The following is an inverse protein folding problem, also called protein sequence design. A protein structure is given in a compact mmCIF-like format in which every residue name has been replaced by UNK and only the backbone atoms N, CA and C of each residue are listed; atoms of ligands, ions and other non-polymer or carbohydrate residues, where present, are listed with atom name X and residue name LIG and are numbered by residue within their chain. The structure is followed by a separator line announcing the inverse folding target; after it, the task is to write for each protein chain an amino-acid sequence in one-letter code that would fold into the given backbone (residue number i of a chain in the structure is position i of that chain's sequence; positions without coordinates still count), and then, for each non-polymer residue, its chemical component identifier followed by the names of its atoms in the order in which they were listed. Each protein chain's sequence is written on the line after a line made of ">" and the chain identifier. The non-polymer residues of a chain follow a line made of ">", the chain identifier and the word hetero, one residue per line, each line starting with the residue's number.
data_IF_791239171248
#
_entry.id   IF_791239171248
#
_cell.length_a   1.000
_cell.length_b   1.000
_cell.length_c   1.000
_cell.angle_alpha   90.00
_cell.angle_beta   90.00
_cell.angle_gamma   90.00
#
_symmetry.space_group_name_H-M   'P 1'
#
loop_
_entity.id
_entity.type
_entity.pdbx_description
1 polymer ?
#
# COMPACT_ATOMS: atom_id res chain seq x y z
N UNK A 1 64.19 -15.34 39.29
CA UNK A 1 65.27 -14.36 39.28
C UNK A 1 64.42 -14.15 37.61
N UNK A 2 63.95 -12.84 37.99
CA UNK A 2 64.77 -11.25 37.72
C UNK A 2 65.51 -11.22 36.16
N UNK A 3 65.46 -9.93 36.28
CA UNK A 3 64.77 -9.03 35.95
C UNK A 3 64.46 -8.14 34.59
N UNK A 4 64.42 -6.88 34.78
CA UNK A 4 64.63 -5.39 33.72
C UNK A 4 63.42 -5.41 32.96
N UNK A 5 63.42 -4.19 32.12
CA UNK A 5 62.58 -3.04 32.95
C UNK A 5 62.70 -1.85 31.91
N UNK A 6 61.73 -0.97 31.88
CA UNK A 6 61.81 0.50 30.94
C UNK A 6 61.37 0.36 30.09
N UNK A 7 60.36 1.27 29.55
CA UNK A 7 59.86 3.16 29.83
C UNK A 7 59.29 3.45 29.50
N UNK A 8 58.39 4.36 29.92
CA UNK A 8 57.11 5.28 29.38
C UNK A 8 57.45 6.37 27.77
N UNK A 9 56.62 6.73 27.59
CA UNK A 9 56.88 7.72 26.86
C UNK A 9 54.93 8.35 26.28
N UNK A 10 54.22 9.21 27.65
CA UNK A 10 54.19 10.47 27.58
C UNK A 10 53.33 11.43 26.49
N UNK A 11 51.83 11.36 26.74
CA UNK A 11 51.33 12.66 26.22
C UNK A 11 51.43 13.01 24.84
N UNK A 12 50.26 12.81 24.07
CA UNK A 12 49.74 14.32 23.23
C UNK A 12 48.07 14.65 23.12
N UNK A 13 47.50 15.33 24.10
CA UNK A 13 46.20 16.07 23.74
C UNK A 13 46.31 16.80 22.67
N UNK A 14 45.55 16.16 21.36
CA UNK A 14 45.07 17.35 20.77
C UNK A 14 43.58 17.76 20.81
N UNK A 15 43.86 18.98 21.21
CA UNK A 15 43.14 20.71 21.34
C UNK A 15 42.19 20.34 20.65
N UNK A 16 40.49 20.99 20.54
CA UNK A 16 39.74 20.75 19.78
C UNK A 16 39.69 21.98 19.04
N UNK A 17 39.95 22.76 17.89
CA UNK A 17 39.87 24.08 17.44
C UNK A 17 38.06 24.22 17.03
N UNK A 18 37.49 25.60 17.69
CA UNK A 18 35.81 25.58 17.56
C UNK A 18 35.25 26.25 16.19
N UNK A 19 33.93 25.93 15.93
CA UNK A 19 32.72 26.08 14.95
C UNK A 19 32.84 27.81 15.30
N UNK A 20 32.28 28.57 14.12
CA UNK A 20 32.04 29.83 14.65
C UNK A 20 30.33 29.90 14.30
N UNK A 21 29.87 30.61 15.71
CA UNK A 21 28.13 30.83 15.70
C UNK A 21 27.51 31.50 14.78
N UNK A 22 26.33 31.53 14.76
CA UNK A 22 25.47 32.30 13.41
C UNK A 22 25.33 33.22 14.28
N UNK A 23 25.34 34.37 13.36
CA UNK A 23 24.31 35.95 14.28
C UNK A 23 23.03 36.34 14.29
N UNK A 24 22.61 37.25 15.04
CA UNK A 24 20.80 37.43 14.84
C UNK A 24 20.39 37.90 14.32
N UNK A 25 19.19 37.71 13.89
CA UNK A 25 17.94 38.33 12.92
C UNK A 25 17.11 39.42 13.49
N UNK A 26 17.10 40.27 12.81
CA UNK A 26 16.09 41.08 12.86
C UNK A 26 14.22 40.22 12.60
N UNK A 27 13.32 40.07 12.87
CA UNK A 27 12.15 41.11 13.70
C UNK A 27 10.69 41.10 13.05
N UNK A 28 9.89 40.43 13.63
CA UNK A 28 8.70 40.37 13.42
C UNK A 28 7.93 41.85 13.20
N UNK A 29 7.19 41.38 12.20
CA UNK A 29 5.94 42.97 11.90
C UNK A 29 4.35 42.06 11.68
N UNK A 30 3.62 42.47 12.31
CA UNK A 30 2.42 42.68 12.23
C UNK A 30 1.51 42.90 10.34
N UNK A 31 0.62 42.39 9.72
CA UNK A 31 -0.30 42.84 9.31
C UNK A 31 -0.83 44.20 9.38
N UNK A 32 -1.07 44.96 8.26
CA UNK A 32 -2.57 45.54 8.29
C UNK A 32 -3.41 45.62 7.03
N UNK A 33 -4.41 44.82 7.25
CA UNK A 33 -5.57 45.89 6.54
C UNK A 33 -5.90 45.72 5.05
N UNK A 34 -7.35 45.48 4.67
CA UNK A 34 -8.12 45.13 3.44
C UNK A 34 -8.14 46.70 2.93
N UNK A 35 -7.97 47.16 1.52
CA UNK A 35 -8.54 47.99 0.74
C UNK A 35 -9.06 47.32 -0.26
N UNK A 36 -10.74 46.70 -0.34
CA UNK A 36 -11.62 46.67 -1.64
C UNK A 36 -11.70 47.60 -2.88
N UNK A 37 -11.39 46.64 -4.06
CA UNK A 37 -11.32 47.79 -4.72
C UNK A 37 -12.65 47.95 -5.68
N UNK A 38 -13.62 48.57 -5.38
CA UNK A 38 -14.86 48.29 -5.97
C UNK A 38 -15.12 48.38 -7.25
N UNK A 39 -14.96 47.68 -8.27
CA UNK A 39 -15.30 47.67 -9.98
C UNK A 39 -16.65 48.41 -10.05
N UNK A 40 -16.37 49.43 -10.76
CA UNK A 40 -17.80 50.07 -11.81
C UNK A 40 -18.98 49.30 -12.08
N UNK A 41 -20.38 49.73 -12.01
CA UNK A 41 -21.53 48.74 -12.34
C UNK A 41 -21.87 48.99 -13.72
N UNK A 42 -21.07 50.12 -14.59
CA UNK A 42 -21.61 50.37 -15.43
C UNK A 42 -20.50 49.64 -16.68
N UNK A 43 -19.76 48.01 -16.79
CA UNK A 43 -19.11 47.60 -17.62
C UNK A 43 -19.96 45.83 -17.19
N UNK A 44 -21.41 45.60 -17.54
CA UNK A 44 -22.27 44.54 -17.44
C UNK A 44 -23.17 44.81 -18.98
N UNK A 45 -22.62 43.68 -19.46
CA UNK A 45 -23.47 43.92 -20.61
C UNK A 45 -25.06 43.33 -20.31
N UNK A 46 -25.75 44.28 -20.75
CA UNK A 46 -27.59 43.87 -20.77
C UNK A 46 -28.28 42.52 -21.41
N UNK A 47 -29.18 41.83 -20.81
CA UNK A 47 -29.81 40.73 -21.15
C UNK A 47 -30.46 40.79 -22.70
N UNK A 48 -29.74 41.20 -24.18
CA UNK A 48 -30.48 40.65 -24.86
C UNK A 48 -30.15 39.80 -26.03
N UNK A 49 -29.07 39.76 -25.82
CA UNK A 49 -27.94 38.74 -27.26
C UNK A 49 -28.18 37.44 -27.30
N UNK A 50 -28.89 36.71 -26.37
CA UNK A 50 -29.18 35.51 -26.18
C UNK A 50 -30.08 34.70 -27.40
N UNK A 51 -30.06 34.77 -28.34
CA UNK A 51 -30.39 34.40 -29.65
C UNK A 51 -29.77 34.20 -31.44
N UNK A 52 -29.02 33.17 -31.36
CA UNK A 52 -28.63 32.63 -33.01
C UNK A 52 -27.28 32.51 -33.00
N UNK A 53 -26.86 31.29 -33.08
CA UNK A 53 -25.99 30.38 -33.55
C UNK A 53 -25.28 29.04 -33.09
N UNK A 54 -26.54 28.08 -33.55
CA UNK A 54 -26.48 26.70 -33.24
C UNK A 54 -24.93 26.32 -33.84
N UNK A 55 -23.69 25.82 -33.38
CA UNK A 55 -22.55 24.62 -33.65
C UNK A 55 -21.67 24.06 -33.06
N UNK A 56 -21.89 23.07 -32.17
CA UNK A 56 -19.84 22.66 -31.69
C UNK A 56 -19.09 22.97 -31.96
N UNK A 57 -18.59 23.79 -31.63
CA UNK A 57 -16.95 24.25 -31.89
C UNK A 57 -16.22 23.30 -31.06
N UNK A 58 -15.74 22.16 -31.76
CA UNK A 58 -14.95 21.38 -31.11
C UNK A 58 -13.70 22.22 -30.15
N UNK A 59 -13.26 21.15 -28.90
CA UNK A 59 -12.60 22.73 -28.18
C UNK A 59 -11.00 21.17 -28.23
N UNK A 60 -10.34 21.52 -29.31
CA UNK A 60 -9.01 21.34 -29.28
C UNK A 60 -8.19 22.17 -28.10
N UNK A 61 -7.92 21.36 -27.16
CA UNK A 61 -7.26 21.74 -26.36
C UNK A 61 -6.87 20.79 -25.28
N UNK A 62 -6.89 19.71 -25.26
CA UNK A 62 -6.69 18.68 -24.59
C UNK A 62 -5.70 17.72 -25.32
N UNK A 63 -4.28 18.05 -24.96
CA UNK A 63 -3.71 17.22 -25.81
C UNK A 63 -3.23 15.91 -26.16
N UNK A 64 -3.46 15.95 -27.47
CA UNK A 64 -3.08 14.23 -28.12
C UNK A 64 -2.03 12.91 -27.46
N UNK A 65 -0.98 13.41 -26.83
CA UNK A 65 -0.19 12.51 -25.86
C UNK A 65 -0.86 11.52 -25.02
N UNK A 66 -1.90 12.76 -24.14
CA UNK A 66 -2.43 11.97 -22.98
C UNK A 66 -3.64 11.11 -23.47
N UNK A 67 -4.20 11.44 -24.58
CA UNK A 67 -5.51 10.55 -25.27
C UNK A 67 -4.50 9.25 -25.61
N UNK A 68 -3.37 9.35 -26.08
CA UNK A 68 -2.73 7.93 -26.69
C UNK A 68 -1.70 7.10 -25.69
N UNK A 69 -1.60 7.99 -24.63
CA UNK A 69 -1.18 6.96 -23.42
C UNK A 69 -2.25 6.47 -22.74
N UNK A 70 -3.49 6.86 -22.63
CA UNK A 70 -4.72 6.51 -21.67
C UNK A 70 -5.13 5.42 -22.83
N UNK A 71 -5.02 5.11 -24.24
CA UNK A 71 -4.87 4.31 -25.27
C UNK A 71 -4.06 3.14 -25.18
N UNK A 72 -3.24 3.31 -24.76
CA UNK A 72 -1.59 2.21 -24.29
C UNK A 72 -1.96 1.97 -23.19
N UNK A 73 -2.19 2.64 -22.35
CA UNK A 73 -2.46 2.05 -21.28
C UNK A 73 -3.51 0.87 -20.49
N UNK A 74 -5.11 1.28 -21.63
CA UNK A 74 -6.30 1.34 -21.77
C UNK A 74 -5.74 -0.34 -22.78
N UNK A 75 -4.98 -0.33 -23.65
CA UNK A 75 -4.43 -1.14 -24.40
C UNK A 75 -3.75 -2.22 -23.38
N UNK A 76 -2.75 -1.87 -22.71
CA UNK A 76 -2.28 -3.29 -21.90
C UNK A 76 -3.34 -3.79 -20.91
N UNK A 77 -3.78 -3.17 -20.51
CA UNK A 77 -4.65 -3.85 -19.16
C UNK A 77 -5.86 -4.36 -20.07
N UNK A 78 -6.78 -4.16 -21.12
CA UNK A 78 -7.31 -4.91 -21.90
C UNK A 78 -6.66 -6.37 -23.01
N UNK A 79 -5.65 -6.37 -22.98
CA UNK A 79 -5.13 -7.34 -23.58
C UNK A 79 -4.91 -8.49 -22.26
N UNK A 80 -4.98 -8.23 -21.01
CA UNK A 80 -4.70 -9.34 -19.78
C UNK A 80 -6.22 -9.57 -19.18
N UNK A 81 -7.32 -8.55 -19.33
CA UNK A 81 -8.39 -8.92 -19.32
C UNK A 81 -9.63 -9.09 -20.21
N UNK A 82 -8.71 -8.39 -21.20
CA UNK A 82 -9.72 -8.93 -22.43
C UNK A 82 -10.23 -10.47 -22.98
N UNK A 83 -8.56 -11.25 -22.47
CA UNK A 83 -8.98 -12.51 -22.89
C UNK A 83 -9.84 -12.84 -21.71
N UNK A 84 -9.96 -12.79 -20.50
CA UNK A 84 -11.41 -12.94 -19.34
C UNK A 84 -12.51 -12.46 -20.53
N UNK A 85 -12.82 -11.18 -20.10
CA UNK A 85 -13.91 -10.76 -21.32
C UNK A 85 -14.56 -11.68 -22.69
N UNK A 86 -13.15 -11.79 -23.58
CA UNK A 86 -13.69 -12.59 -24.73
C UNK A 86 -14.46 -13.33 -24.30
N UNK A 87 -13.50 -14.87 -23.37
CA UNK A 87 -14.07 -15.69 -22.79
C UNK A 87 -15.34 -16.05 -22.61
N UNK A 88 -16.00 -15.03 -22.17
CA UNK A 88 -17.28 -14.56 -21.37
C UNK A 88 -18.42 -14.18 -22.13
N UNK A 89 -17.77 -13.54 -23.63
CA UNK A 89 -18.55 -13.22 -24.48
C UNK A 89 -18.58 -13.92 -25.66
N UNK A 90 -17.80 -15.02 -26.07
CA UNK A 90 -18.38 -16.79 -26.41
C UNK A 90 -18.90 -17.53 -26.28
N UNK A 91 -19.75 -17.68 -25.17
CA UNK A 91 -20.88 -18.43 -24.19
C UNK A 91 -21.81 -17.76 -24.11
N UNK A 92 -22.67 -17.48 -25.18
CA UNK A 92 -24.44 -17.09 -25.28
C UNK A 92 -25.50 -18.49 -24.50
N UNK A 93 -25.78 -18.72 -23.22
CA UNK A 93 -26.57 -19.43 -23.14
C UNK A 93 -26.66 -20.15 -21.83
N UNK A 94 -27.28 -19.17 -20.97
CA UNK A 94 -28.15 -20.07 -19.70
C UNK A 94 -26.92 -19.98 -17.87
N UNK A 95 -27.17 -19.27 -17.45
CA UNK A 95 -27.23 -19.58 -16.06
C UNK A 95 -25.60 -19.24 -15.06
N UNK A 96 -25.02 -18.06 -15.36
CA UNK A 96 -24.04 -17.87 -14.54
C UNK A 96 -23.90 -16.78 -14.16
N UNK A 97 -24.06 -16.00 -13.23
CA UNK A 97 -23.80 -14.72 -12.39
C UNK A 97 -22.45 -15.23 -11.75
N UNK A 98 -22.21 -16.40 -11.14
CA UNK A 98 -21.02 -17.06 -10.55
C UNK A 98 -19.81 -17.10 -11.15
N UNK A 99 -19.55 -16.84 -12.30
CA UNK A 99 -18.50 -17.36 -13.51
C UNK A 99 -17.20 -15.81 -13.41
N UNK A 100 -18.33 -14.80 -13.47
CA UNK A 100 -17.83 -12.96 -13.91
C UNK A 100 -17.21 -12.85 -12.18
N UNK A 101 -17.65 -12.86 -11.53
CA UNK A 101 -17.51 -12.68 -10.18
C UNK A 101 -15.98 -13.45 -9.35
N UNK A 102 -16.29 -14.80 -9.79
CA UNK A 102 -15.23 -15.50 -9.92
C UNK A 102 -13.54 -15.77 -10.32
N UNK A 103 -13.67 -15.07 -12.28
CA UNK A 103 -13.16 -14.42 -12.82
C UNK A 103 -12.52 -13.49 -12.29
N UNK A 104 -13.45 -12.22 -12.19
CA UNK A 104 -12.63 -10.95 -11.49
C UNK A 104 -11.99 -11.29 -10.18
N UNK A 105 -12.32 -11.94 -9.05
CA UNK A 105 -11.66 -12.24 -8.13
C UNK A 105 -10.00 -12.76 -8.17
N UNK A 106 -10.15 -13.98 -9.06
CA UNK A 106 -8.71 -13.97 -9.79
C UNK A 106 -7.94 -12.79 -10.25
N UNK A 107 -8.23 -12.22 -11.05
CA UNK A 107 -7.52 -11.18 -12.15
C UNK A 107 -7.31 -10.42 -10.12
N UNK A 108 -7.78 -10.06 -9.49
CA UNK A 108 -7.24 -9.00 -8.41
C UNK A 108 -6.81 -9.62 -7.91
N UNK A 109 -6.16 -10.99 -7.27
CA UNK A 109 -5.47 -12.19 -6.60
C UNK A 109 -4.13 -11.76 -7.37
N UNK A 110 -3.87 -12.34 -8.81
CA UNK A 110 -2.80 -12.23 -9.47
C UNK A 110 -2.22 -10.70 -9.55
N UNK A 111 -2.93 -9.66 -9.36
CA UNK A 111 -2.79 -8.15 -9.27
C UNK A 111 -1.60 -7.97 -8.00
N UNK A 112 -2.28 -8.63 -7.11
CA UNK A 112 -2.00 -8.36 -5.97
C UNK A 112 -0.75 -9.37 -5.41
N UNK A 113 -0.56 -10.30 -6.14
CA UNK A 113 0.53 -11.31 -6.17
C UNK A 113 2.03 -10.30 -6.97
N UNK A 114 1.70 -10.00 -8.05
CA UNK A 114 2.33 -8.97 -8.79
C UNK A 114 3.12 -8.19 -7.68
N UNK A 115 2.08 -6.90 -7.49
CA UNK A 115 2.51 -5.89 -6.40
C UNK A 115 3.47 -6.77 -5.11
N UNK A 116 3.10 -7.41 -4.65
CA UNK A 116 4.04 -7.99 -3.58
C UNK A 116 5.13 -8.43 -3.79
N UNK A 117 5.26 -9.41 -4.78
CA UNK A 117 6.95 -9.33 -5.95
C UNK A 117 7.21 -8.41 -5.88
N UNK A 118 6.98 -7.20 -6.44
CA UNK A 118 7.33 -5.63 -6.88
C UNK A 118 7.63 -5.69 -5.45
N UNK A 119 7.32 -5.13 -4.12
CA UNK A 119 7.48 -4.81 -2.93
C UNK A 119 8.32 -5.59 -2.46
N UNK A 120 8.99 -6.88 -2.55
CA UNK A 120 9.81 -7.64 -2.64
C UNK A 120 11.27 -7.60 -3.01
N UNK A 121 10.92 -7.60 -4.65
CA UNK A 121 12.16 -6.85 -5.54
C UNK A 121 12.79 -5.73 -4.76
N UNK A 122 11.77 -4.54 -4.89
CA UNK A 122 12.74 -3.04 -3.99
C UNK A 122 13.03 -3.60 -2.70
N UNK A 123 11.98 -4.25 -2.12
CA UNK A 123 12.45 -4.33 -0.42
C UNK A 123 14.17 -5.08 -0.47
N UNK A 124 14.23 -6.02 -0.89
CA UNK A 124 15.57 -6.67 -1.06
C UNK A 124 16.98 -5.76 -1.33
N UNK A 125 16.29 -5.22 -2.53
CA UNK A 125 17.26 -4.17 -3.56
C UNK A 125 17.48 -3.53 -2.80
N UNK A 126 16.91 -2.54 -1.70
CA UNK A 126 17.37 -1.57 -0.91
C UNK A 126 18.03 -2.09 0.71
N UNK A 127 17.82 -2.91 0.74
CA UNK A 127 18.20 -3.64 1.75
C UNK A 127 19.54 -4.03 1.68
N UNK A 128 19.55 -4.71 0.22
CA UNK A 128 21.15 -5.10 0.18
C UNK A 128 21.98 -4.00 -0.46
N UNK A 129 21.84 -2.67 -0.97
CA UNK A 129 22.26 -1.84 -1.53
C UNK A 129 22.60 -1.02 -0.17
N UNK A 130 21.72 -0.52 0.92
CA UNK A 130 22.59 0.29 2.17
C UNK A 130 22.84 -0.68 3.07
N UNK A 131 22.75 -2.22 2.79
CA UNK A 131 23.93 -2.71 3.98
C UNK A 131 24.79 -3.17 3.76
N UNK A 132 25.59 -3.30 2.41
CA UNK A 132 26.71 -2.99 1.49
C UNK A 132 27.21 -1.54 2.10
N UNK A 133 26.96 -0.49 1.82
CA UNK A 133 26.99 0.87 1.60
C UNK A 133 27.48 0.95 3.37
N UNK A 134 26.81 0.40 4.45
CA UNK A 134 26.71 0.92 5.70
C UNK A 134 28.14 -0.24 6.43
N UNK A 135 28.59 -1.66 5.87
CA UNK A 135 29.78 -2.15 5.96
C UNK A 135 29.49 -3.02 7.36
N UNK A 136 28.74 -2.43 8.29
CA UNK A 136 28.74 -3.58 9.54
C UNK A 136 27.63 -4.59 9.97
N UNK A 137 27.20 -5.20 10.90
CA UNK A 137 26.44 -5.89 11.02
C UNK A 137 24.90 -5.12 11.33
N UNK A 138 24.07 -5.46 10.29
CA UNK A 138 22.95 -5.72 10.75
C UNK A 138 21.98 -5.77 12.22
N UNK A 139 21.82 -4.69 12.85
CA UNK A 139 20.69 -4.71 13.93
C UNK A 139 19.27 -4.74 13.73
N UNK A 140 18.32 -5.05 14.62
CA UNK A 140 16.74 -5.63 14.57
C UNK A 140 16.09 -3.79 14.69
N UNK A 141 17.04 -2.50 14.85
CA UNK A 141 16.46 -1.31 14.76
C UNK A 141 17.23 -0.86 13.28
N UNK A 142 17.81 -1.47 12.22
CA UNK A 142 17.69 -1.26 10.85
C UNK A 142 16.76 -1.34 10.46
N UNK A 143 16.11 -0.07 10.20
CA UNK A 143 14.67 0.36 8.89
C UNK A 143 14.63 -0.16 7.62
N UNK A 144 16.10 -0.57 6.88
CA UNK A 144 15.81 -1.37 5.31
C UNK A 144 15.19 -2.84 5.64
N UNK A 145 16.31 -3.59 7.26
CA UNK A 145 15.55 -5.08 7.25
C UNK A 145 14.23 -4.95 7.61
N UNK A 146 13.90 -3.88 8.83
CA UNK A 146 12.63 -4.06 9.29
C UNK A 146 11.45 -4.01 8.27
N UNK A 147 11.82 -3.35 7.40
CA UNK A 147 10.78 -3.01 6.36
C UNK A 147 10.70 -4.98 5.35
N UNK A 148 11.93 -5.31 5.60
CA UNK A 148 12.11 -6.72 4.56
C UNK A 148 11.05 -7.06 5.22
N UNK A 149 11.33 -7.67 6.48
CA UNK A 149 10.61 -8.53 7.31
C UNK A 149 8.90 -8.13 7.81
N UNK A 150 8.91 -6.82 7.17
CA UNK A 150 7.17 -6.26 7.00
C UNK A 150 6.75 -6.98 5.75
N UNK A 151 7.54 -6.80 4.74
CA UNK A 151 6.98 -7.32 3.29
C UNK A 151 6.92 -9.07 3.18
N UNK A 152 7.72 -9.51 3.69
CA UNK A 152 7.78 -10.82 3.49
C UNK A 152 6.91 -11.76 4.47
N UNK A 153 6.70 -10.77 5.94
CA UNK A 153 5.45 -11.39 6.13
C UNK A 153 4.13 -11.40 5.49
N UNK A 154 4.04 -9.92 4.80
CA UNK A 154 3.02 -10.26 3.78
C UNK A 154 2.75 -11.33 2.79
N UNK A 155 4.36 -11.47 2.05
CA UNK A 155 4.33 -12.37 1.22
C UNK A 155 3.61 -13.65 1.80
N UNK A 156 4.00 -14.23 3.05
CA UNK A 156 3.91 -15.48 3.34
C UNK A 156 2.24 -15.39 4.10
N UNK A 157 1.89 -14.31 4.48
CA UNK A 157 -0.10 -13.74 4.29
C UNK A 157 -0.44 -13.86 3.29
N UNK A 158 -0.04 -13.70 1.76
CA UNK A 158 -0.95 -13.85 0.90
C UNK A 158 -1.75 -15.09 0.57
N UNK A 159 -3.00 -15.40 0.48
CA UNK A 159 -3.50 -16.39 0.21
C UNK A 159 -3.86 -17.48 1.25
N UNK A 160 -3.31 -17.18 2.63
CA UNK A 160 -3.84 -18.55 3.56
C UNK A 160 -5.10 -18.54 3.75
N UNK A 161 -5.18 -20.20 4.22
CA UNK A 161 -6.82 -20.07 4.21
C UNK A 161 -7.11 -19.87 5.35
N UNK A 162 -8.29 -19.08 5.50
CA UNK A 162 -8.95 -18.91 6.93
C UNK A 162 -10.03 -20.39 7.71
N UNK A 163 -9.31 -21.23 7.35
CA UNK A 163 -10.37 -22.74 7.49
C UNK A 163 -10.76 -23.12 9.03
N UNK A 164 -11.73 -22.79 9.31
CA UNK A 164 -12.45 -23.30 10.67
C UNK A 164 -12.33 -24.74 10.76
N UNK A 165 -10.77 -24.61 11.10
CA UNK A 165 -10.60 -25.91 11.71
C UNK A 165 -11.26 -26.14 13.18
N UNK A 166 -12.01 -27.25 13.38
CA UNK A 166 -12.33 -27.59 14.86
C UNK A 166 -11.53 -27.94 15.79
N UNK A 167 -10.20 -28.53 15.20
CA UNK A 167 -8.85 -28.57 16.19
C UNK A 167 -7.70 -27.43 15.43
N UNK A 168 -7.83 -26.19 16.83
CA UNK A 168 -6.97 -25.29 15.88
C UNK A 168 -5.77 -25.16 15.90
N UNK A 169 -5.41 -24.93 14.58
CA UNK A 169 -4.04 -25.04 13.98
C UNK A 169 -4.34 -24.41 12.72
N UNK A 170 -3.81 -23.44 11.80
CA UNK A 170 -2.84 -22.19 12.68
C UNK A 170 -3.04 -21.14 11.54
N UNK A 171 -3.55 -19.74 12.27
CA UNK A 171 -4.57 -18.78 11.18
C UNK A 171 -2.94 -18.01 10.99
N UNK A 172 -1.70 -18.19 11.43
CA UNK A 172 -0.38 -17.19 11.11
C UNK A 172 0.08 -18.17 9.91
N UNK A 173 1.25 -17.14 9.19
CA UNK A 173 2.26 -17.68 8.09
C UNK A 173 3.14 -18.69 8.78
N UNK A 174 3.03 -18.80 10.28
CA UNK A 174 4.45 -19.59 10.81
C UNK A 174 3.52 -20.90 10.77
N UNK A 175 2.48 -21.44 10.55
CA UNK A 175 2.07 -22.97 10.93
C UNK A 175 2.69 -23.66 9.42
N UNK A 176 2.55 -22.76 8.01
CA UNK A 176 3.65 -23.46 7.35
C UNK A 176 5.17 -23.60 7.10
N UNK A 177 5.66 -22.58 8.13
CA UNK A 177 7.03 -22.62 8.31
C UNK A 177 7.14 -23.35 9.40
N UNK A 178 6.73 -24.35 10.06
CA UNK A 178 6.22 -25.27 10.86
C UNK A 178 6.51 -26.85 10.31
N UNK A 179 6.77 -26.69 9.10
CA UNK A 179 6.76 -28.26 7.56
C UNK A 179 8.56 -27.81 7.84
N UNK A 180 9.20 -27.16 7.48
CA UNK A 180 10.57 -26.94 7.38
C UNK A 180 11.57 -27.66 8.16
N UNK A 181 10.91 -27.85 9.69
CA UNK A 181 11.72 -28.78 10.21
C UNK A 181 11.90 -30.26 10.05
N UNK A 182 10.71 -30.83 9.40
CA UNK A 182 10.03 -32.13 9.08
C UNK A 182 11.16 -32.58 7.51
N UNK A 183 10.88 -31.28 6.70
CA UNK A 183 11.24 -31.60 5.45
C UNK A 183 12.96 -31.53 5.65
N UNK A 184 13.74 -30.64 6.73
CA UNK A 184 15.11 -30.23 6.58
C UNK A 184 14.97 -30.61 8.14
N UNK A 185 16.15 -31.46 7.98
CA UNK A 185 16.52 -31.64 9.68
C UNK A 185 17.48 -30.59 10.23
N UNK A 186 18.65 -29.85 9.58
CA UNK A 186 19.08 -28.68 9.21
C UNK A 186 18.24 -27.72 10.29
N UNK A 187 16.55 -27.57 10.25
CA UNK A 187 15.81 -26.72 10.77
C UNK A 187 15.63 -26.64 12.12
N UNK A 188 15.74 -27.89 12.69
CA UNK A 188 15.69 -28.19 14.08
C UNK A 188 15.84 -27.83 14.89
N UNK A 189 17.29 -26.64 15.11
CA UNK A 189 17.52 -25.51 16.13
C UNK A 189 16.95 -24.43 15.84
N UNK A 190 16.41 -23.72 15.06
CA UNK A 190 15.58 -22.61 14.95
C UNK A 190 14.20 -22.97 15.29
N UNK A 191 13.78 -23.96 15.03
CA UNK A 191 12.26 -24.59 15.27
C UNK A 191 12.31 -24.46 17.05
N UNK A 192 13.38 -25.59 17.49
CA UNK A 192 13.71 -25.41 18.92
C UNK A 192 13.77 -24.16 19.26
N UNK A 193 14.64 -23.09 19.26
CA UNK A 193 15.03 -21.80 19.54
C UNK A 193 13.38 -21.22 19.91
N UNK A 194 12.49 -21.09 18.49
CA UNK A 194 11.20 -20.56 18.42
C UNK A 194 10.10 -21.08 19.49
N UNK A 195 10.36 -22.44 19.61
CA UNK A 195 9.34 -22.97 21.15
C UNK A 195 9.76 -22.54 22.17
N UNK A 196 10.88 -22.05 22.23
CA UNK A 196 11.51 -22.32 23.90
C UNK A 196 11.97 -20.80 24.01
N UNK A 197 11.63 -19.59 23.35
CA UNK A 197 11.09 -18.35 23.88
C UNK A 197 10.06 -17.93 24.35
N UNK A 198 10.04 -17.88 25.72
CA UNK A 198 8.86 -17.96 26.61
C UNK A 198 8.50 -16.32 26.62
N UNK A 199 9.04 -15.66 25.95
CA UNK A 199 8.17 -13.69 25.74
C UNK A 199 7.21 -13.69 24.87
N UNK A 200 7.49 -15.16 23.71
CA UNK A 200 6.32 -15.08 22.48
C UNK A 200 5.35 -15.80 22.50
N UNK A 201 4.31 -15.29 22.57
CA UNK A 201 3.23 -15.69 23.52
C UNK A 201 2.16 -15.64 21.84
N UNK A 202 2.49 -15.51 20.82
CA UNK A 202 1.74 -15.83 19.33
C UNK A 202 2.23 -16.54 18.27
N UNK A 203 1.52 -17.14 17.69
CA UNK A 203 2.15 -17.74 16.53
C UNK A 203 2.57 -17.15 15.11
N UNK A 204 2.03 -15.83 15.23
CA UNK A 204 2.65 -14.55 14.67
C UNK A 204 4.33 -14.23 14.79
N UNK A 205 4.79 -13.82 16.24
CA UNK A 205 5.55 -13.30 17.23
C UNK A 205 6.39 -14.63 17.04
N UNK A 206 6.39 -15.79 17.23
CA UNK A 206 6.67 -17.48 16.68
C UNK A 206 7.31 -17.54 15.15
N UNK A 207 6.25 -16.83 14.13
CA UNK A 207 7.04 -16.71 12.34
C UNK A 207 7.77 -15.73 12.91
N UNK A 208 7.88 -14.75 13.31
CA UNK A 208 8.69 -13.05 12.72
C UNK A 208 9.95 -14.08 13.51
N UNK A 209 10.46 -14.33 14.83
CA UNK A 209 11.77 -14.96 15.33
C UNK A 209 12.70 -15.87 14.44
N UNK A 210 11.20 -16.77 13.78
CA UNK A 210 12.13 -17.66 13.15
C UNK A 210 12.14 -17.60 11.90
N UNK A 211 12.08 -16.34 10.74
CA UNK A 211 11.94 -15.08 10.16
C UNK A 211 13.69 -14.85 10.08
N UNK A 212 13.75 -13.95 11.33
CA UNK A 212 14.99 -13.98 12.14
C UNK A 212 16.14 -14.46 12.14
N UNK A 213 15.93 -15.96 12.80
CA UNK A 213 17.11 -16.44 12.99
C UNK A 213 17.48 -17.26 11.40
N UNK A 214 16.12 -17.72 10.84
CA UNK A 214 16.32 -18.45 9.71
C UNK A 214 17.24 -17.17 8.50
N UNK A 215 17.31 -15.71 8.49
CA UNK A 215 17.98 -14.85 8.20
C UNK A 215 19.60 -15.33 8.69
N UNK A 216 19.75 -14.86 9.85
CA UNK A 216 20.94 -15.10 10.66
C UNK A 216 21.81 -16.30 10.57
N UNK A 217 20.81 -17.47 9.97
CA UNK A 217 21.64 -18.73 9.71
C UNK A 217 21.76 -18.47 8.38
N UNK A 218 21.74 -17.75 7.18
CA UNK A 218 21.86 -17.65 5.90
C UNK A 218 20.89 -18.47 5.40
N UNK A 219 20.03 -19.16 5.58
CA UNK A 219 19.35 -20.36 4.80
C UNK A 219 17.99 -20.07 4.73
N UNK A 220 17.45 -18.82 4.80
CA UNK A 220 16.11 -18.33 4.39
C UNK A 220 15.50 -18.97 3.33
N UNK A 221 16.64 -18.14 2.63
CA UNK A 221 16.02 -18.61 0.68
C UNK A 221 16.01 -20.33 0.96
N UNK A 222 17.09 -21.13 1.33
CA UNK A 222 16.85 -22.36 1.76
C UNK A 222 15.35 -22.80 1.96
N UNK A 223 15.35 -22.56 3.23
CA UNK A 223 14.31 -22.82 3.87
C UNK A 223 12.93 -22.80 3.29
N UNK A 224 12.48 -21.69 2.53
CA UNK A 224 11.62 -21.09 1.45
C UNK A 224 11.72 -22.08 0.33
N UNK A 225 12.65 -22.58 -0.53
CA UNK A 225 12.48 -23.48 -1.36
C UNK A 225 12.34 -24.54 -0.98
N UNK A 226 12.59 -25.34 0.18
CA UNK A 226 11.97 -26.48 0.02
C UNK A 226 10.47 -26.76 0.57
N UNK A 227 9.99 -25.69 1.23
CA UNK A 227 8.47 -25.45 1.03
C UNK A 227 7.43 -25.39 -0.32
N UNK A 228 8.49 -24.71 -0.99
CA UNK A 228 7.87 -24.54 -2.64
C UNK A 228 7.94 -25.67 -3.36
N UNK A 229 9.03 -26.53 -2.97
CA UNK A 229 9.37 -27.88 -3.87
C UNK A 229 8.35 -28.37 -3.60
N UNK A 230 7.61 -28.39 -2.14
CA UNK A 230 6.80 -29.47 -1.72
C UNK A 230 5.11 -28.86 -1.61
N UNK A 231 4.65 -28.26 -2.63
CA UNK A 231 3.46 -27.85 -2.95
C UNK A 231 2.52 -28.51 -2.08
N UNK A 232 2.25 -30.18 -2.13
CA UNK A 232 1.21 -31.01 -2.07
C UNK A 232 0.86 -30.71 -0.84
N UNK A 233 1.92 -30.66 0.55
CA UNK A 233 1.95 -30.37 1.64
C UNK A 233 1.61 -28.76 1.84
N UNK A 234 2.30 -27.91 1.37
CA UNK A 234 1.93 -26.29 1.79
C UNK A 234 0.46 -25.76 0.94
N UNK A 235 -0.37 -26.64 0.36
CA UNK A 235 -1.83 -26.84 -0.23
C UNK A 235 -2.81 -26.62 0.90
N UNK A 236 -2.15 -27.59 2.24
CA UNK A 236 -3.04 -27.54 3.35
C UNK A 236 -3.16 -25.82 4.19
N UNK A 237 -2.27 -25.49 3.96
CA UNK A 237 -2.21 -23.70 4.84
C UNK A 237 -2.85 -22.55 3.20
N UNK A 238 -2.29 -22.98 2.02
CA UNK A 238 -2.69 -21.51 0.78
C UNK A 238 -3.47 -22.47 0.15
N UNK A 239 -4.41 -20.82 -0.07
CA UNK A 239 -5.14 -21.27 -1.78
C UNK A 239 -4.13 -21.71 -2.81
N UNK A 240 -4.55 -21.89 -3.72
CA UNK A 240 -4.36 -22.70 -4.76
C UNK A 240 -3.36 -20.98 -5.41
N UNK A 241 -3.97 -19.88 -5.87
CA UNK A 241 -3.98 -18.44 -6.43
C UNK A 241 -2.98 -18.10 -4.97
N UNK A 242 -2.75 -18.22 -4.34
CA UNK A 242 -1.61 -17.93 -3.58
C UNK A 242 -0.18 -17.55 -4.04
N UNK A 243 0.61 -16.33 -3.26
CA UNK A 243 1.83 -16.13 -3.72
C UNK A 243 2.79 -17.02 -3.57
N UNK A 244 3.20 -18.03 -2.50
CA UNK A 244 3.41 -18.95 -2.61
C UNK A 244 3.56 -20.35 -3.38
N UNK A 245 2.52 -20.41 -3.64
CA UNK A 245 1.84 -21.36 -4.78
C UNK A 245 1.52 -21.20 -6.02
N UNK A 246 2.24 -20.19 -6.66
CA UNK A 246 2.36 -19.20 -7.82
C UNK A 246 3.86 -19.60 -7.99
N UNK A 247 4.29 -18.87 -9.43
CA UNK A 247 5.42 -18.30 -9.63
C UNK A 247 6.34 -17.32 -9.27
N UNK A 248 5.38 -16.35 -8.47
CA UNK A 248 5.98 -15.60 -7.91
C UNK A 248 6.83 -15.78 -6.98
N UNK A 249 5.89 -16.57 -5.92
CA UNK A 249 6.87 -17.44 -4.70
C UNK A 249 8.14 -17.69 -4.96
N UNK A 250 8.76 -18.31 -6.39
CA UNK A 250 9.53 -19.13 -6.90
C UNK A 250 10.63 -18.27 -7.26
N UNK A 251 10.27 -16.79 -7.63
CA UNK A 251 11.06 -15.52 -7.64
C UNK A 251 11.56 -15.52 -6.88
N UNK A 252 11.24 -15.13 -5.77
CA UNK A 252 11.11 -13.84 -4.37
C UNK A 252 12.02 -15.08 -3.80
N UNK A 253 12.05 -16.54 -3.41
CA UNK A 253 12.93 -17.44 -3.29
C UNK A 253 14.80 -17.28 -3.87
N UNK A 254 14.12 -17.01 -5.08
CA UNK A 254 15.82 -16.71 -5.68
C UNK A 254 15.94 -15.75 -5.44
N UNK A 255 15.53 -14.38 -5.16
CA UNK A 255 16.04 -13.19 -5.07
C UNK A 255 16.90 -13.47 -3.53
N UNK A 256 15.83 -13.86 -2.39
CA UNK A 256 16.36 -14.41 -1.27
C UNK A 256 18.33 -14.50 -1.30
N UNK A 257 18.55 -15.40 -2.20
CA UNK A 257 19.83 -16.31 -1.87
C UNK A 257 20.86 -15.00 -1.87
N UNK A 258 20.58 -13.55 -2.78
CA UNK A 258 21.18 -12.55 -2.80
C UNK A 258 21.48 -11.86 -1.18
N UNK A 259 20.42 -11.99 -0.01
CA UNK A 259 20.44 -11.71 1.38
C UNK A 259 21.45 -12.72 2.21
N UNK A 260 22.16 -13.81 1.61
CA UNK A 260 23.19 -14.73 2.28
C UNK A 260 24.70 -13.55 2.86
N UNK A 261 24.67 -13.01 1.64
CA UNK A 261 26.05 -12.06 2.20
C UNK A 261 25.47 -10.95 3.51
N UNK A 262 24.73 -10.99 3.68
CA UNK A 262 24.25 -9.94 4.88
C UNK A 262 24.91 -10.55 6.04
N UNK A 263 25.53 -9.67 7.20
CA UNK A 263 25.93 -10.31 8.73
C UNK A 263 24.78 -9.51 9.20
N UNK A 264 23.88 -9.96 10.06
CA UNK A 264 23.09 -9.35 10.84
C UNK A 264 22.68 -10.42 12.52
N UNK A 265 22.69 -9.70 13.56
CA UNK A 265 23.20 -9.48 14.65
C UNK A 265 21.74 -9.22 15.38
N UNK A 266 19.98 -10.20 14.85
CA UNK A 266 19.30 -9.60 15.49
C UNK A 266 18.69 -10.64 17.20
N UNK A 267 18.36 -9.27 18.21
CA UNK A 267 18.51 -9.97 19.45
C UNK A 267 16.53 -9.97 19.94
N UNK A 268 16.43 -11.41 19.79
CA UNK A 268 15.35 -11.81 20.32
C UNK A 268 14.85 -11.31 21.66
N UNK A 269 15.54 -11.31 22.60
CA UNK A 269 15.52 -11.24 23.83
C UNK A 269 14.77 -9.72 23.97
N UNK A 270 13.39 -9.10 24.31
CA UNK A 270 13.01 -8.39 24.56
C UNK A 270 12.24 -7.35 23.53
N UNK A 271 12.40 -8.13 22.90
CA UNK A 271 11.63 -7.41 21.29
C UNK A 271 10.04 -7.73 21.50
N UNK A 272 8.83 -6.66 21.18
CA UNK A 272 8.04 -7.06 21.22
C UNK A 272 7.36 -7.52 19.87
N UNK A 273 7.64 -8.94 19.42
CA UNK A 273 7.83 -9.51 18.05
C UNK A 273 6.08 -9.59 18.01
N UNK A 274 5.29 -10.20 19.00
CA UNK A 274 3.72 -10.40 19.35
C UNK A 274 3.00 -9.12 18.61
N UNK A 275 3.04 -8.18 19.36
CA UNK A 275 2.35 -6.37 19.02
C UNK A 275 2.74 -5.70 18.22
N UNK A 276 3.89 -6.17 17.49
CA UNK A 276 4.42 -5.35 16.05
C UNK A 276 3.77 -5.54 14.96
N UNK A 277 3.20 -4.07 14.77
CA UNK A 277 2.13 -3.82 13.16
C UNK A 277 3.09 -3.71 11.77
N UNK A 278 3.56 -4.24 11.28
CA UNK A 278 4.23 -3.87 9.97
C UNK A 278 3.44 -3.20 8.80
N UNK A 279 3.50 -2.31 9.06
CA UNK A 279 3.02 -1.32 8.14
C UNK A 279 4.47 -0.91 6.84
N UNK A 280 3.98 -1.00 5.53
CA UNK A 280 5.24 -1.03 4.76
C UNK A 280 5.16 0.26 4.49
N UNK A 281 6.63 1.07 4.93
CA UNK A 281 7.05 2.52 4.53
C UNK A 281 7.24 2.95 2.95
N UNK A 282 6.32 3.35 2.32
CA UNK A 282 6.70 3.64 1.28
C UNK A 282 7.86 4.75 0.92
N UNK A 283 8.32 5.49 1.67
CA UNK A 283 8.95 6.96 1.58
C UNK A 283 10.49 5.91 1.49
N UNK A 284 11.08 4.84 2.13
CA UNK A 284 11.87 4.01 1.30
C UNK A 284 12.46 3.48 0.05
N UNK A 285 11.34 4.09 -0.56
CA UNK A 285 11.18 3.33 -1.46
C UNK A 285 11.36 4.28 -2.76
N UNK A 286 10.29 5.34 -2.37
CA UNK A 286 10.61 6.72 -3.59
C UNK A 286 11.44 7.65 -3.14
N UNK A 287 12.73 7.27 -2.42
CA UNK A 287 13.65 8.14 -2.69
C UNK A 287 14.74 7.70 -3.30
N UNK A 288 14.97 6.40 -3.85
CA UNK A 288 15.35 5.70 -4.68
C UNK A 288 15.00 5.93 -6.63
N UNK A 289 13.81 5.61 -6.58
CA UNK A 289 13.50 6.86 -7.76
C UNK A 289 13.90 8.02 -8.34
N UNK A 290 14.61 8.67 -7.50
CA UNK A 290 15.42 9.58 -7.37
C UNK A 290 16.60 9.53 -8.12
N UNK A 291 17.30 8.62 -7.77
CA UNK A 291 18.41 8.42 -8.79
C UNK A 291 18.82 7.71 -9.77
N UNK A 292 17.47 7.02 -10.07
CA UNK A 292 17.49 6.08 -11.12
C UNK A 292 16.75 6.45 -12.49
N UNK A 293 15.82 7.11 -12.30
CA UNK A 293 15.28 7.72 -13.81
C UNK A 293 14.63 8.71 -13.62
N UNK A 294 15.07 9.62 -14.54
CA UNK A 294 14.59 11.28 -14.25
C UNK A 294 13.73 11.89 -13.85
N UNK A 295 13.99 12.65 -12.90
CA UNK A 295 12.96 13.93 -12.32
C UNK A 295 12.07 14.33 -12.91
N UNK A 296 11.48 13.78 -13.90
CA UNK A 296 10.16 13.94 -14.84
C UNK A 296 9.09 13.17 -14.22
N UNK A 297 9.70 12.14 -14.04
CA UNK A 297 8.11 10.79 -13.19
C UNK A 297 7.99 11.53 -12.02
N UNK A 298 8.73 11.77 -11.04
CA UNK A 298 8.54 13.07 -9.98
C UNK A 298 7.81 13.67 -9.73
N UNK A 299 7.51 14.29 -11.00
CA UNK A 299 7.10 15.54 -11.15
C UNK A 299 5.67 15.33 -11.38
N UNK A 300 5.46 14.23 -12.71
CA UNK A 300 4.03 13.59 -13.05
C UNK A 300 3.51 13.01 -11.57
N UNK A 301 4.02 12.03 -10.92
CA UNK A 301 3.56 11.49 -9.72
C UNK A 301 3.04 12.44 -8.84
N UNK A 302 3.82 13.29 -8.05
CA UNK A 302 3.44 14.33 -7.53
C UNK A 302 2.16 14.95 -8.08
N UNK A 303 2.06 15.31 -9.50
CA UNK A 303 0.89 15.96 -10.04
C UNK A 303 -0.39 15.13 -10.28
N UNK A 304 0.05 13.90 -10.26
CA UNK A 304 -0.96 12.99 -10.23
C UNK A 304 -1.79 12.64 -8.71
N UNK A 305 -1.13 12.83 -7.83
CA UNK A 305 -1.27 12.53 -6.42
C UNK A 305 -2.30 14.24 -6.36
N UNK A 306 -1.50 15.54 -6.74
CA UNK A 306 -2.36 16.81 -6.25
C UNK A 306 -3.60 16.02 -7.14
N UNK A 307 -3.66 15.96 -8.57
CA UNK A 307 -4.49 15.93 -9.21
C UNK A 307 -6.26 14.98 -8.63
N UNK A 308 -5.55 13.92 -8.05
CA UNK A 308 -6.56 12.95 -7.17
C UNK A 308 -7.22 13.84 -5.89
N UNK A 309 -6.27 13.86 -5.28
CA UNK A 309 -6.61 15.05 -3.69
C UNK A 309 -7.47 15.85 -4.70
N UNK A 310 -7.82 16.70 -5.47
CA UNK A 310 -8.40 18.13 -5.99
C UNK A 310 -10.02 17.24 -6.23
N UNK A 311 -9.71 16.02 -6.97
CA UNK A 311 -11.15 15.28 -7.54
C UNK A 311 -12.27 14.68 -6.36
N UNK A 312 -10.78 14.50 -5.51
CA UNK A 312 -11.69 13.78 -4.40
C UNK A 312 -12.36 15.18 -3.36
N UNK A 313 -11.84 16.02 -3.12
CA UNK A 313 -12.18 17.30 -2.49
C UNK A 313 -13.57 17.84 -3.74
N UNK A 314 -13.25 17.82 -5.09
CA UNK A 314 -14.34 18.34 -6.01
C UNK A 314 -15.71 17.17 -5.19
N UNK A 315 -15.20 15.74 -5.31
CA UNK A 315 -16.58 15.08 -5.58
C UNK A 315 -17.09 14.67 -4.08
N UNK A 316 -15.98 15.23 -2.72
CA UNK A 316 -16.85 15.58 -1.62
C UNK A 316 -17.99 17.19 -1.59
N UNK A 317 -17.58 17.84 -2.40
CA UNK A 317 -18.68 18.82 -2.45
C UNK A 317 -19.52 18.86 -3.01
N UNK A 318 -19.44 17.68 -4.55
CA UNK A 318 -20.46 17.37 -5.03
C UNK A 318 -21.37 16.55 -4.69
N UNK A 319 -21.22 15.36 -3.48
CA UNK A 319 -21.30 15.07 -2.76
C UNK A 319 -22.36 15.81 -1.44
N UNK A 320 -21.63 16.49 -1.25
CA UNK A 320 -22.06 17.99 -0.15
C UNK A 320 -23.59 18.37 -0.84
N UNK A 321 -23.69 18.66 -2.13
CA UNK A 321 -24.40 19.69 -2.88
C UNK A 321 -25.47 18.74 -3.37
N UNK A 322 -25.49 17.37 -3.39
CA UNK A 322 -26.38 16.08 -4.13
C UNK A 322 -27.44 15.96 -2.64
N UNK A 323 -26.87 16.05 -1.56
CA UNK A 323 -27.28 15.73 -0.62
C UNK A 323 -28.39 17.24 0.08
N UNK A 324 -27.58 18.41 -0.21
CA UNK A 324 -28.94 19.47 0.03
C UNK A 324 -29.81 19.62 -1.14
N UNK A 325 -29.45 19.41 -2.06
CA UNK A 325 -30.23 19.11 -3.04
C UNK A 325 -31.58 18.15 -2.76
N UNK A 326 -31.21 17.10 -2.31
CA UNK A 326 -32.04 15.93 -2.07
C UNK A 326 -33.22 16.29 -0.72
N UNK A 327 -32.73 17.20 -0.17
CA UNK A 327 -33.63 17.62 1.56
C UNK A 327 -34.29 18.78 1.06
N UNK A 328 -33.99 19.70 -0.24
CA UNK A 328 -35.03 20.70 -0.88
C UNK A 328 -35.99 20.00 -1.84
N UNK A 329 -35.47 18.78 -2.36
CA UNK A 329 -36.41 18.22 -3.28
C UNK A 329 -37.38 17.46 -2.03
N UNK A 330 -36.62 16.88 -0.75
CA UNK A 330 -38.31 16.10 0.52
C UNK A 330 -38.81 17.09 0.85
N UNK A 331 -38.61 18.30 0.84
CA UNK A 331 -38.93 19.55 1.67
C UNK A 331 -40.45 19.83 0.30
N UNK A 332 -39.64 20.14 -0.82
CA UNK A 332 -40.87 20.62 -1.56
C UNK A 332 -41.90 19.53 -1.79
N UNK A 333 -41.44 18.51 -2.03
CA UNK A 333 -42.16 16.88 -1.86
C UNK A 333 -43.86 16.89 -1.06
N UNK A 334 -43.23 17.41 0.72
CA UNK A 334 -43.80 17.47 1.69
C UNK A 334 -44.81 18.05 1.57
N UNK A 335 -44.27 19.74 0.83
CA UNK A 335 -45.45 20.99 0.83
C UNK A 335 -46.20 20.95 -0.24
N UNK A 336 -45.75 20.09 -1.02
CA UNK A 336 -46.87 19.10 -2.26
C UNK A 336 -47.93 18.62 -1.78
N UNK A 337 -47.68 17.32 -1.13
CA UNK A 337 -48.55 17.03 -0.37
C UNK A 337 -49.76 17.50 0.31
N UNK A 338 -49.15 17.96 0.91
CA UNK A 338 -50.00 19.23 2.25
C UNK A 338 -50.94 20.33 1.32
N UNK A 339 -50.27 20.63 0.38
CA UNK A 339 -51.05 21.63 -0.43
C UNK A 339 -52.30 20.44 -1.56
N UNK A 340 -52.02 19.59 -1.49
CA UNK A 340 -53.16 18.54 -2.60
C UNK A 340 -53.97 18.16 -1.33
N UNK A 341 -53.64 17.57 -0.03
CA UNK A 341 -54.39 17.55 0.71
C UNK A 341 -55.50 18.55 1.58
N UNK A 342 -55.10 19.83 1.29
CA UNK A 342 -55.47 21.01 1.38
C UNK A 342 -56.51 21.58 0.55
N UNK A 343 -56.36 21.20 -0.75
CA UNK A 343 -56.93 21.23 -1.96
C UNK A 343 -58.12 20.56 -2.14
N UNK A 344 -58.22 19.34 -1.74
CA UNK A 344 -59.10 17.82 -1.72
C UNK A 344 -60.05 18.71 -0.26
N UNK A 345 -59.35 18.86 0.88
CA UNK A 345 -60.80 18.76 1.90
C UNK A 345 -61.40 20.65 1.23
N UNK A 346 -60.58 21.68 0.74
CA UNK A 346 -61.50 22.57 0.08
C UNK A 346 -62.68 22.08 -0.97
N UNK A 347 -62.34 21.03 -2.01
CA UNK A 347 -63.30 20.93 -2.51
C UNK A 347 -63.99 19.73 -1.87
N UNK A 348 -64.26 19.15 -0.79
CA UNK A 348 -65.11 18.88 -0.33
C UNK A 348 -66.12 19.62 0.66
N UNK A 349 -65.61 20.84 0.96
CA UNK A 349 -66.67 21.71 1.80
C UNK A 349 -67.09 22.50 0.76
N UNK A 350 -66.90 22.64 -0.58
CA UNK A 350 -67.79 23.02 -1.49
C UNK A 350 -68.83 22.55 -1.93
N UNK A 351 -68.95 21.15 -1.04
CA UNK A 351 -69.90 20.35 -2.01
C UNK A 351 -70.80 19.94 -1.03
N UNK A 352 -70.57 20.31 0.34
CA UNK A 352 -71.31 21.21 1.46
C UNK A 352 -72.61 22.11 1.77
N UNK A 353 -72.05 23.12 1.05
CA UNK A 353 -73.05 24.28 1.07
C UNK A 353 -73.96 24.35 0.15
N UNK A 354 -74.65 22.92 -0.53
CA UNK A 354 -75.85 23.41 -1.70
C UNK A 354 -76.62 22.09 -0.92
N UNK A 355 -77.10 22.31 0.32
CA UNK A 355 -78.64 21.35 1.19
C UNK A 355 -79.21 22.66 1.74
#
# INVERSE_FOLDING_TARGET
>A
MADREGGWAAGRERELEPEPEPGPGPGSALEPGEEFEIVDRSQLPGPGDLRSATRPRAAEGWSAPILTLARRATGNLSASCGSALRAAAGLGGGDSGDGTARAASKCQMMEERANLMHMMKLSIKVLLQSALSLGRSLDADYAPLQQFFVVMEHCLKHGLKVKKSFIGQNKSFFGPLELVEKLCPEASDIATSVRNLPELKTAVGRGRAWLYLALMQKKLADYLKVLIDNKHLLSEFYEPEALMMEEEGMVIVGLLVGLNVLDANLCLKGEDLDSQVGVIDFSLYLKDVQDLDGGKEHERITDVLDQKNYVEELNRHLSCTVGDLQTKIDGLEKTNSKLQEEEERMKGQDKGGLS
#
